data_IF_760560661403
#
_entry.id   IF_760560661403
#
_cell.length_a   1.000
_cell.length_b   1.000
_cell.length_c   1.000
_cell.angle_alpha   90.00
_cell.angle_beta   90.00
_cell.angle_gamma   90.00
#
_symmetry.space_group_name_H-M   'P 1'
#
loop_
_entity.id
_entity.type
_entity.pdbx_description
1 polymer ?
#
# COMPACT_ATOMS: atom_id res chain seq x y z
N UNK A 1 69.28 -38.54 1.61
CA UNK A 1 67.71 -38.85 1.44
C UNK A 1 67.10 -37.47 1.55
N UNK A 2 65.88 -37.15 0.95
CA UNK A 2 65.47 -36.12 0.88
C UNK A 2 63.58 -36.31 0.98
N UNK A 3 63.56 -35.75 2.11
CA UNK A 3 62.01 -35.70 2.71
C UNK A 3 61.17 -35.06 1.83
N UNK A 4 60.12 -36.12 1.11
CA UNK A 4 58.75 -35.20 0.74
C UNK A 4 58.03 -35.15 1.87
N UNK A 5 58.14 -33.48 1.87
CA UNK A 5 56.66 -33.02 3.08
C UNK A 5 55.67 -33.18 2.22
N UNK A 6 54.47 -34.59 2.32
CA UNK A 6 53.38 -34.14 2.17
C UNK A 6 52.25 -33.25 2.45
N UNK A 7 52.01 -31.82 1.78
CA UNK A 7 51.65 -30.72 2.33
C UNK A 7 49.97 -30.93 2.37
N UNK A 8 49.76 -31.67 3.69
CA UNK A 8 47.68 -31.98 3.76
C UNK A 8 47.46 -30.92 4.12
N UNK A 9 47.63 -29.34 3.82
CA UNK A 9 47.02 -28.26 4.56
C UNK A 9 46.40 -27.75 3.30
N UNK A 10 46.46 -27.86 2.18
CA UNK A 10 45.76 -27.56 0.62
C UNK A 10 44.34 -28.54 0.73
N UNK A 11 43.80 -29.57 1.14
CA UNK A 11 42.96 -30.17 1.19
C UNK A 11 42.08 -29.94 2.22
N UNK A 12 41.95 -29.18 3.00
CA UNK A 12 41.33 -28.75 4.55
C UNK A 12 40.96 -27.06 3.89
N UNK A 13 41.71 -26.47 3.53
CA UNK A 13 41.34 -25.02 2.70
C UNK A 13 40.70 -25.23 2.04
N UNK A 14 40.32 -26.45 0.63
CA UNK A 14 39.33 -26.51 0.31
C UNK A 14 38.18 -27.11 0.28
N UNK A 15 38.14 -27.90 1.48
CA UNK A 15 36.86 -28.16 1.85
C UNK A 15 36.13 -26.64 2.69
N UNK A 16 36.69 -26.22 3.68
CA UNK A 16 36.10 -24.83 3.96
C UNK A 16 35.05 -24.08 3.13
N UNK A 17 35.64 -24.11 1.91
CA UNK A 17 35.09 -23.12 0.66
C UNK A 17 33.91 -23.95 0.35
N UNK A 18 33.58 -25.40 0.52
CA UNK A 18 32.37 -26.03 -0.09
C UNK A 18 31.08 -25.66 0.66
N UNK A 19 31.48 -25.58 1.96
CA UNK A 19 30.23 -25.56 2.95
C UNK A 19 29.62 -24.05 3.13
N UNK A 20 30.27 -23.45 2.72
CA UNK A 20 29.93 -21.63 2.86
C UNK A 20 28.69 -20.99 1.86
N UNK A 21 28.32 -22.23 0.83
CA UNK A 21 27.77 -21.57 -0.16
C UNK A 21 26.07 -21.91 -0.16
N UNK A 22 25.47 -22.56 0.48
CA UNK A 22 24.18 -22.58 0.57
C UNK A 22 23.33 -21.71 1.88
N UNK A 23 23.83 -21.10 2.56
CA UNK A 23 22.84 -20.39 2.55
C UNK A 23 21.90 -19.00 1.77
N UNK A 24 20.96 -19.74 1.68
CA UNK A 24 19.73 -18.84 0.55
C UNK A 24 19.50 -17.38 1.07
N UNK A 25 20.14 -16.76 0.52
CA UNK A 25 20.21 -14.85 1.60
C UNK A 25 18.29 -14.58 0.83
N UNK A 26 17.38 -14.61 1.43
CA UNK A 26 16.08 -14.15 1.32
C UNK A 26 16.15 -12.72 1.42
N UNK A 27 15.91 -12.19 0.61
CA UNK A 27 16.31 -10.34 0.15
C UNK A 27 14.74 -9.95 0.24
N UNK A 28 13.20 -11.03 -0.16
CA UNK A 28 12.20 -10.71 -0.32
C UNK A 28 11.32 -11.45 0.70
N UNK A 29 10.17 -10.90 1.34
CA UNK A 29 9.30 -11.98 1.99
C UNK A 29 8.96 -13.17 1.06
N UNK A 30 8.50 -14.49 1.68
CA UNK A 30 7.49 -15.52 0.71
C UNK A 30 6.29 -14.73 0.26
N UNK A 31 5.56 -15.59 -0.49
CA UNK A 31 4.68 -15.58 -0.99
C UNK A 31 3.70 -15.27 0.35
N UNK A 32 2.36 -14.77 0.63
CA UNK A 32 1.16 -14.50 1.54
C UNK A 32 -0.05 -14.33 0.58
N UNK A 33 -0.41 -15.38 0.75
CA UNK A 33 -1.59 -15.67 -0.07
C UNK A 33 -2.79 -14.70 0.60
N UNK A 34 -3.17 -14.86 1.67
CA UNK A 34 -4.06 -13.82 2.81
C UNK A 34 -3.77 -12.07 2.07
N UNK A 35 -2.81 -12.02 2.44
CA UNK A 35 -2.16 -9.98 1.65
C UNK A 35 -2.83 -10.21 -0.03
N UNK A 36 -2.42 -11.18 -0.75
CA UNK A 36 -2.88 -11.13 -1.95
C UNK A 36 -4.50 -11.23 -2.56
N UNK A 37 -5.13 -11.96 -1.54
CA UNK A 37 -7.15 -12.20 -1.07
C UNK A 37 -7.55 -10.87 -0.95
N UNK A 38 -6.54 -10.19 0.15
CA UNK A 38 -7.57 -9.34 0.92
C UNK A 38 -7.30 -7.81 0.13
N UNK A 39 -5.76 -7.88 -0.94
CA UNK A 39 -5.83 -6.87 -1.76
C UNK A 39 -6.71 -6.52 -2.67
N UNK A 40 -7.28 -8.41 -3.39
CA UNK A 40 -7.81 -8.10 -4.30
C UNK A 40 -9.54 -7.83 -3.59
N UNK A 41 -9.94 -8.02 -2.62
CA UNK A 41 -10.98 -7.87 -1.84
C UNK A 41 -11.36 -6.19 -2.36
N UNK A 42 -10.15 -5.25 -1.40
CA UNK A 42 -10.03 -3.86 -1.79
C UNK A 42 -9.99 -3.41 -2.91
N UNK A 43 -9.51 -3.89 -3.81
CA UNK A 43 -9.18 -3.50 -4.86
C UNK A 43 -11.00 -3.48 -5.62
N UNK A 44 -11.41 -4.91 -5.57
CA UNK A 44 -13.18 -4.44 -5.94
C UNK A 44 -13.98 -3.94 -5.46
N UNK A 45 -13.80 -3.66 -3.85
CA UNK A 45 -14.35 -2.73 -2.72
C UNK A 45 -14.21 -1.20 -3.74
N UNK A 46 -13.06 -0.99 -3.60
CA UNK A 46 -13.11 0.32 -4.12
C UNK A 46 -13.35 0.57 -5.82
N UNK A 47 -13.28 -0.33 -6.49
CA UNK A 47 -14.17 -0.65 -7.84
C UNK A 47 -15.24 -0.06 -8.05
N UNK A 48 -16.27 -1.26 -7.38
CA UNK A 48 -17.63 -0.99 -7.10
C UNK A 48 -18.41 0.17 -6.39
N UNK A 49 -16.91 0.69 -5.80
CA UNK A 49 -17.68 2.12 -4.95
C UNK A 49 -17.58 3.27 -5.90
N UNK A 50 -16.42 3.38 -6.59
CA UNK A 50 -16.14 4.40 -7.58
C UNK A 50 -17.48 4.53 -8.86
N UNK A 51 -17.41 2.93 -8.96
CA UNK A 51 -18.55 2.53 -9.90
C UNK A 51 -20.01 3.24 -9.65
N UNK A 52 -20.19 2.96 -8.62
CA UNK A 52 -21.25 3.29 -7.85
C UNK A 52 -21.57 5.36 -7.40
N UNK A 53 -20.51 5.65 -7.13
CA UNK A 53 -20.55 7.03 -7.26
C UNK A 53 -20.81 7.79 -8.46
N UNK A 54 -19.79 7.37 -9.86
CA UNK A 54 -20.58 7.79 -10.96
C UNK A 54 -21.70 7.68 -11.61
N UNK A 55 -22.12 6.74 -11.17
CA UNK A 55 -23.96 6.79 -11.85
C UNK A 55 -24.98 7.18 -10.78
N UNK A 56 -24.51 7.90 -9.00
CA UNK A 56 -25.39 8.23 -8.68
C UNK A 56 -25.67 9.98 -8.54
N UNK A 57 -26.70 10.12 -8.26
CA UNK A 57 -27.22 11.62 -8.53
C UNK A 57 -26.02 12.40 -7.55
N UNK A 58 -26.34 13.75 -7.20
CA UNK A 58 -25.60 14.69 -6.60
C UNK A 58 -25.32 14.71 -4.98
N UNK A 59 -26.66 13.62 -4.69
CA UNK A 59 -26.31 13.47 -2.97
C UNK A 59 -25.34 12.25 -2.91
N UNK A 60 -25.14 11.31 -3.60
CA UNK A 60 -24.77 10.17 -3.61
C UNK A 60 -23.24 10.54 -3.76
N UNK A 61 -22.92 11.99 -4.40
CA UNK A 61 -21.18 12.30 -4.08
C UNK A 61 -20.98 13.05 -3.18
N UNK A 62 -22.07 13.28 -1.84
CA UNK A 62 -21.44 14.10 -0.71
C UNK A 62 -20.55 13.24 0.31
N UNK A 63 -19.81 13.58 0.79
CA UNK A 63 -18.60 13.22 1.66
C UNK A 63 -19.38 12.46 2.53
N UNK A 64 -20.39 12.96 3.32
CA UNK A 64 -21.64 12.69 4.43
C UNK A 64 -22.13 10.72 3.86
N UNK A 65 -22.77 10.60 2.92
CA UNK A 65 -23.23 9.80 2.37
C UNK A 65 -22.01 8.65 2.04
N UNK A 66 -20.54 8.79 2.22
CA UNK A 66 -19.88 7.88 1.82
C UNK A 66 -19.03 8.09 2.86
N UNK A 67 -19.31 8.45 3.91
CA UNK A 67 -18.48 8.60 5.23
C UNK A 67 -18.07 7.18 5.20
N UNK A 68 -19.15 6.02 6.05
CA UNK A 68 -18.95 4.71 5.87
C UNK A 68 -18.05 3.34 5.28
N UNK A 69 -17.85 4.06 4.07
CA UNK A 69 -17.23 3.85 3.05
C UNK A 69 -15.22 4.05 3.06
N UNK A 70 -15.64 5.06 3.47
CA UNK A 70 -13.90 5.99 3.83
C UNK A 70 -13.39 5.22 4.97
N UNK A 71 -14.56 5.17 5.88
CA UNK A 71 -14.49 4.37 7.53
C UNK A 71 -13.68 2.86 7.10
N UNK A 72 -14.88 2.22 6.48
CA UNK A 72 -14.68 0.69 6.32
C UNK A 72 -13.31 0.48 5.21
N UNK A 73 -13.04 1.51 4.35
CA UNK A 73 -11.77 0.95 3.83
C UNK A 73 -10.29 1.30 4.41
N UNK A 74 -10.45 2.02 5.43
CA UNK A 74 -9.33 3.26 6.52
C UNK A 74 -9.14 1.39 7.21
N UNK A 75 -10.15 0.85 8.13
CA UNK A 75 -9.84 -0.28 9.15
C UNK A 75 -9.65 -1.39 8.34
N UNK A 76 -10.15 -1.61 6.36
CA UNK A 76 -9.26 -2.87 5.77
C UNK A 76 -7.73 -2.59 5.38
N UNK A 77 -7.37 -1.11 5.15
CA UNK A 77 -5.83 -0.89 5.02
C UNK A 77 -5.35 -1.28 6.16
N UNK A 78 -5.56 -0.98 7.29
CA UNK A 78 -5.02 -0.91 8.50
C UNK A 78 -4.60 -2.45 8.61
N UNK A 79 -6.05 -3.18 8.48
CA UNK A 79 -5.99 -5.10 9.35
C UNK A 79 -4.96 -5.17 7.92
N UNK A 80 -4.76 -5.05 6.24
CA UNK A 80 -3.76 -5.57 5.92
C UNK A 80 -2.09 -4.96 6.14
N UNK A 81 -2.10 -4.15 6.06
CA UNK A 81 -1.11 -3.43 6.78
C UNK A 81 -0.18 -4.11 7.95
N UNK A 82 -1.36 -4.04 9.29
CA UNK A 82 -0.70 -4.54 10.16
C UNK A 82 -0.01 -6.14 10.15
N UNK A 83 -1.09 -7.05 9.07
CA UNK A 83 -0.85 -8.38 8.28
C UNK A 83 0.54 -8.03 7.84
N UNK A 84 0.80 -7.64 6.92
CA UNK A 84 2.11 -7.03 6.18
C UNK A 84 3.51 -6.78 6.79
N UNK A 85 3.50 -6.41 8.01
CA UNK A 85 4.29 -5.84 9.39
C UNK A 85 4.74 -6.92 9.85
N UNK A 86 3.75 -7.89 10.33
CA UNK A 86 3.90 -9.05 10.80
C UNK A 86 4.50 -10.12 9.86
N UNK A 87 4.99 -9.68 8.57
CA UNK A 87 5.78 -10.70 7.64
C UNK A 87 7.34 -10.15 7.35
N UNK A 88 8.12 -11.25 7.87
CA UNK A 88 9.69 -10.54 7.49
C UNK A 88 9.75 -10.36 5.95
N UNK A 89 10.74 -8.80 5.70
CA UNK A 89 11.25 -8.79 4.94
C UNK A 89 9.88 -8.61 3.43
N UNK A 90 9.07 -8.17 4.02
CA UNK A 90 7.63 -7.55 3.37
C UNK A 90 7.62 -5.85 2.96
N UNK A 91 8.75 -5.09 3.12
CA UNK A 91 9.19 -3.87 2.86
C UNK A 91 8.27 -3.04 1.52
N UNK A 92 8.38 -3.79 0.77
CA UNK A 92 8.07 -3.27 -0.60
C UNK A 92 6.11 -3.39 -0.50
N UNK A 93 5.59 -4.55 -0.10
CA UNK A 93 4.06 -4.49 0.11
C UNK A 93 3.59 -3.81 1.51
N UNK A 94 4.35 -2.90 1.98
CA UNK A 94 4.27 -2.31 3.41
C UNK A 94 3.80 -0.75 2.41
N UNK A 95 4.93 -0.66 1.85
CA UNK A 95 5.49 1.16 0.95
C UNK A 95 3.69 1.14 0.11
N UNK A 96 3.77 0.14 -0.32
CA UNK A 96 2.36 -0.10 -1.83
C UNK A 96 1.07 -0.04 -0.53
N UNK A 97 0.99 -0.43 0.34
CA UNK A 97 -0.16 -0.28 1.56
C UNK A 97 -0.17 1.23 1.41
N UNK A 98 0.65 1.46 2.16
CA UNK A 98 0.95 2.90 2.77
C UNK A 98 0.47 4.07 1.79
N UNK A 99 0.68 3.84 0.39
CA UNK A 99 0.41 4.50 -0.67
C UNK A 99 -0.87 4.74 -0.33
N UNK A 100 -1.70 3.55 -0.87
CA UNK A 100 -3.07 3.30 -1.00
C UNK A 100 -3.19 4.04 -0.05
N UNK A 101 -3.28 3.88 1.54
CA UNK A 101 -3.61 4.97 2.55
C UNK A 101 -3.59 6.22 2.75
N UNK A 102 -2.37 6.56 2.17
CA UNK A 102 -2.09 8.26 1.70
C UNK A 102 -3.06 8.76 0.48
N UNK A 103 -3.31 7.74 -0.38
CA UNK A 103 -4.03 8.20 -1.39
C UNK A 103 -5.56 8.02 -1.29
N UNK A 104 -6.17 7.25 -0.37
CA UNK A 104 -7.49 7.79 0.43
C UNK A 104 -7.98 8.45 1.35
N UNK A 105 -7.12 8.94 2.12
CA UNK A 105 -6.86 10.48 2.77
C UNK A 105 -6.98 11.57 1.81
N UNK A 106 -6.12 11.48 0.75
CA UNK A 106 -6.26 12.66 -0.49
C UNK A 106 -7.81 12.81 -1.14
N UNK A 107 -8.75 11.40 -1.09
CA UNK A 107 -9.45 11.12 -1.73
C UNK A 107 -10.54 11.67 -0.95
N UNK A 108 -10.48 11.26 0.87
CA UNK A 108 -11.41 12.17 1.77
C UNK A 108 -11.10 13.96 1.40
N UNK A 109 -9.86 14.46 1.56
CA UNK A 109 -9.82 15.65 1.38
C UNK A 109 -10.49 16.46 -0.52
N UNK A 110 -10.26 15.77 -0.74
CA UNK A 110 -10.96 16.06 -2.28
C UNK A 110 -12.57 16.14 -2.33
N UNK A 111 -12.97 14.58 -1.54
CA UNK A 111 -14.82 15.01 -1.49
C UNK A 111 -15.20 16.23 -0.46
N UNK A 112 -14.22 15.92 0.30
CA UNK A 112 -14.63 17.70 1.49
C UNK A 112 -14.08 18.85 1.08
N UNK A 113 -13.67 18.90 -0.05
CA UNK A 113 -13.17 20.12 -0.87
C UNK A 113 -12.20 20.87 0.15
N UNK A 114 -11.42 20.20 0.98
CA UNK A 114 -10.29 20.27 1.62
C UNK A 114 -8.98 20.93 1.11
N UNK A 115 -8.89 21.15 0.35
CA UNK A 115 -8.01 21.13 -0.50
C UNK A 115 -8.51 21.64 -2.14
N UNK A 116 -7.07 22.63 -2.78
CA UNK A 116 -7.53 22.95 -3.94
C UNK A 116 -6.68 22.04 -5.22
N UNK A 117 -7.34 21.83 -5.83
CA UNK A 117 -7.72 20.80 -7.32
C UNK A 117 -6.31 20.95 -7.97
N UNK A 118 -5.74 22.72 -8.05
CA UNK A 118 -5.07 23.36 -9.25
C UNK A 118 -3.57 23.26 -8.47
N UNK A 119 -3.44 22.80 -6.94
CA UNK A 119 -2.31 22.82 -6.38
C UNK A 119 -2.07 21.66 -6.19
N UNK A 120 -0.28 20.76 -6.07
CA UNK A 120 0.18 19.99 -6.03
C UNK A 120 0.35 19.81 -4.33
N UNK A 121 -0.22 18.87 -3.51
CA UNK A 121 -0.01 18.76 -2.05
C UNK A 121 1.83 18.92 -1.45
N UNK A 122 1.61 19.89 -0.38
CA UNK A 122 3.10 20.25 -0.13
C UNK A 122 3.73 18.99 1.04
N UNK A 123 5.02 19.54 0.69
CA UNK A 123 5.32 18.08 1.65
C UNK A 123 5.23 18.16 2.91
N UNK A 124 4.45 19.26 3.40
CA UNK A 124 4.02 18.79 5.33
C UNK A 124 2.55 18.42 4.65
N UNK A 125 1.75 18.57 3.82
CA UNK A 125 0.46 17.95 3.44
C UNK A 125 0.67 16.42 3.70
N UNK A 126 1.54 16.20 2.73
CA UNK A 126 2.47 14.86 2.47
C UNK A 126 2.43 14.09 3.58
N UNK A 127 3.10 14.31 4.37
CA UNK A 127 3.66 14.04 5.59
C UNK A 127 2.38 14.00 6.27
N UNK A 128 1.93 14.75 6.59
CA UNK A 128 0.99 14.54 7.78
C UNK A 128 -0.22 13.78 7.63
N UNK A 129 -0.26 13.87 6.27
CA UNK A 129 -2.12 12.55 5.87
C UNK A 129 -1.20 11.06 5.96
N UNK A 130 -0.15 10.98 5.71
CA UNK A 130 0.75 9.80 6.08
C UNK A 130 0.82 9.28 7.46
N UNK A 131 1.49 10.28 8.35
CA UNK A 131 0.79 10.63 9.54
C UNK A 131 -0.05 9.60 10.40
N UNK A 132 -1.36 10.70 9.98
CA UNK A 132 -2.36 11.25 10.65
C UNK A 132 -3.57 9.80 9.97
N UNK A 133 -3.51 9.54 8.98
CA UNK A 133 -4.24 8.88 7.73
C UNK A 133 -5.54 9.63 7.67
N UNK A 134 -6.38 9.18 6.80
CA UNK A 134 -7.81 10.02 6.06
C UNK A 134 -8.47 10.52 7.45
N UNK A 135 -8.78 11.86 7.61
CA UNK A 135 -9.64 12.70 8.14
C UNK A 135 -11.20 12.46 8.18
N UNK A 136 -11.67 11.38 8.58
CA UNK A 136 -12.87 10.60 8.83
C UNK A 136 -14.02 11.77 9.26
N UNK A 137 -13.42 12.82 9.86
CA UNK A 137 -14.82 13.65 10.46
C UNK A 137 -15.33 14.31 9.37
N UNK A 138 -16.71 15.26 9.98
CA UNK A 138 -17.10 16.21 8.97
C UNK A 138 -16.56 17.23 8.34
N UNK A 139 -15.46 17.71 9.20
CA UNK A 139 -14.50 18.89 9.23
C UNK A 139 -13.29 19.12 8.15
N UNK A 140 -12.94 20.07 8.22
CA UNK A 140 -11.66 19.98 6.99
C UNK A 140 -10.06 20.57 8.12
N UNK A 141 -9.72 19.69 9.00
CA UNK A 141 -8.53 20.21 10.03
C UNK A 141 -6.96 19.51 9.27
N UNK A 142 -6.13 20.85 9.07
CA UNK A 142 -4.61 21.02 8.88
C UNK A 142 -4.05 19.68 9.78
N UNK A 143 -4.52 19.41 10.46
CA UNK A 143 -3.61 18.40 11.03
C UNK A 143 -3.40 16.96 10.11
N UNK A 144 -4.98 16.86 9.61
CA UNK A 144 -4.48 15.52 8.66
C UNK A 144 -4.40 16.38 7.05
N UNK A 145 -3.87 17.39 7.26
CA UNK A 145 -3.34 17.71 5.94
C UNK A 145 -4.14 18.82 4.92
N UNK A 146 -5.36 19.08 5.47
CA UNK A 146 -6.35 20.01 4.81
C UNK A 146 -5.26 21.39 4.45
N UNK A 147 -5.92 22.44 3.68
CA UNK A 147 -5.11 23.74 3.56
C UNK A 147 -5.74 24.58 4.53
N UNK A 148 -6.69 24.34 4.90
CA UNK A 148 -7.09 25.36 6.31
C UNK A 148 -8.66 24.60 7.35
N UNK A 149 -8.77 25.02 8.34
CA UNK A 149 -9.58 24.14 8.89
C UNK A 149 -10.96 25.07 8.78
N UNK A 150 -11.75 23.89 8.63
CA UNK A 150 -13.34 24.41 7.82
C UNK A 150 -14.21 23.33 8.17
N UNK A 151 -15.24 23.87 9.07
CA UNK A 151 -16.18 23.00 9.58
C UNK A 151 -17.20 22.42 8.77
N UNK A 152 -18.19 21.50 9.15
CA UNK A 152 -19.47 21.68 8.05
C UNK A 152 -19.28 21.12 6.35
N UNK A 153 -18.40 20.23 5.91
CA UNK A 153 -17.82 19.91 5.10
C UNK A 153 -18.28 18.12 4.56
N UNK A 154 -19.40 18.19 5.17
CA UNK A 154 -20.15 16.57 4.53
C UNK A 154 -20.63 16.73 4.09
N UNK A 155 -21.53 18.13 3.53
CA UNK A 155 -22.31 18.34 2.45
C UNK A 155 -21.67 18.79 1.18
N UNK A 156 -20.24 18.79 1.18
CA UNK A 156 -19.81 18.58 -0.38
C UNK A 156 -19.42 17.41 -1.05
N UNK A 157 -19.27 17.85 -2.48
CA UNK A 157 -19.42 16.60 -3.06
C UNK A 157 -17.99 16.63 -3.87
N UNK A 158 -17.80 14.97 -4.14
CA UNK A 158 -16.85 14.49 -5.39
C UNK A 158 -17.01 15.18 -6.59
N UNK A 159 -15.92 15.54 -7.55
CA UNK A 159 -16.38 15.78 -8.44
C UNK A 159 -15.92 14.48 -9.04
N UNK A 160 -17.50 14.70 -10.12
CA UNK A 160 -17.48 13.41 -10.63
C UNK A 160 -16.43 13.09 -11.85
N UNK A 161 -16.12 14.74 -12.48
CA UNK A 161 -15.06 14.37 -13.67
C UNK A 161 -14.02 13.73 -13.17
N UNK A 162 -13.13 14.00 -12.10
CA UNK A 162 -12.45 13.01 -11.33
C UNK A 162 -12.64 11.39 -10.81
N UNK A 163 -13.49 11.19 -10.81
CA UNK A 163 -14.01 9.42 -10.18
C UNK A 163 -13.11 8.95 -10.80
N UNK A 164 -13.20 8.75 -12.30
CA UNK A 164 -12.59 7.82 -13.67
C UNK A 164 -10.75 7.92 -13.24
N UNK A 165 -10.29 8.72 -12.53
CA UNK A 165 -8.74 9.07 -12.89
C UNK A 165 -8.44 8.40 -11.15
N UNK A 166 -8.97 8.86 -10.43
CA UNK A 166 -9.21 7.86 -8.84
C UNK A 166 -9.69 6.90 -9.12
N UNK A 167 -10.12 6.54 -9.79
CA UNK A 167 -10.48 5.25 -9.86
C UNK A 167 -9.32 4.18 -10.43
N UNK A 168 -8.59 4.86 -11.72
CA UNK A 168 -7.50 4.43 -12.10
C UNK A 168 -6.30 3.84 -11.29
N UNK A 169 -6.17 5.06 -10.47
CA UNK A 169 -4.99 5.34 -9.52
C UNK A 169 -5.28 4.06 -8.89
N UNK A 170 -6.44 4.03 -7.81
CA UNK A 170 -6.26 3.06 -6.91
C UNK A 170 -6.65 1.72 -7.72
N UNK A 171 -7.03 1.42 -9.04
CA UNK A 171 -6.56 -0.06 -9.61
C UNK A 171 -5.12 -0.50 -9.97
N UNK A 172 -4.25 0.77 -10.33
CA UNK A 172 -2.92 0.45 -10.26
C UNK A 172 -2.24 0.01 -9.10
N UNK A 173 -2.60 0.66 -7.66
CA UNK A 173 -1.94 0.72 -6.59
C UNK A 173 -2.06 -0.65 -5.34
N UNK A 174 -3.85 -1.60 -6.02
CA UNK A 174 -4.04 -2.33 -5.60
C UNK A 174 -3.41 -3.49 -6.17
N UNK A 175 -3.06 -3.20 -8.41
CA UNK A 175 -2.68 -4.18 -8.69
C UNK A 175 -1.21 -4.35 -8.23
N UNK A 176 -0.23 -3.27 -7.93
CA UNK A 176 1.36 -3.39 -7.41
C UNK A 176 1.26 -4.05 -6.62
N UNK A 177 0.24 -4.12 -5.37
CA UNK A 177 1.03 -5.31 -4.12
C UNK A 177 0.50 -6.03 -4.73
N UNK A 178 -0.91 -6.55 -5.49
CA UNK A 178 -1.35 -8.27 -6.18
C UNK A 178 0.28 -8.56 -7.10
N UNK A 179 0.75 -7.52 -7.53
CA UNK A 179 1.61 -8.21 -8.93
C UNK A 179 2.94 -8.59 -7.73
N UNK A 180 3.37 -7.76 -6.48
CA UNK A 180 4.38 -7.75 -5.64
C UNK A 180 4.16 -9.31 -4.79
N UNK A 181 3.01 -9.52 -4.93
CA UNK A 181 2.62 -11.33 -4.25
C UNK A 181 2.59 -12.36 -5.26
N UNK A 182 2.44 -12.06 -6.95
CA UNK A 182 2.31 -13.40 -7.59
C UNK A 182 3.97 -13.14 -8.15
N UNK A 183 4.81 -12.23 -8.07
CA UNK A 183 6.15 -11.92 -8.12
C UNK A 183 7.09 -13.20 -7.40
N UNK A 184 6.43 -13.16 -5.67
CA UNK A 184 6.83 -13.69 -4.38
C UNK A 184 6.65 -15.35 -4.72
N UNK A 185 5.24 -15.02 -5.33
CA UNK A 185 5.28 -16.76 -5.41
C UNK A 185 5.51 -17.48 -6.90
N UNK A 186 5.90 -16.79 -7.82
CA UNK A 186 6.61 -17.15 -8.81
C UNK A 186 8.32 -17.71 -8.47
N UNK A 187 8.84 -16.75 -7.22
CA UNK A 187 10.13 -16.98 -6.87
C UNK A 187 10.24 -18.11 -5.96
N UNK A 188 9.32 -18.38 -4.89
CA UNK A 188 9.40 -19.69 -4.06
C UNK A 188 9.17 -20.94 -5.28
N UNK A 189 8.56 -20.64 -6.32
CA UNK A 189 8.44 -21.87 -6.48
C UNK A 189 9.61 -22.29 -7.26
N UNK A 190 10.50 -21.64 -8.10
CA UNK A 190 11.77 -21.59 -8.09
C UNK A 190 12.69 -21.65 -7.74
N UNK A 191 12.85 -21.59 -6.03
CA UNK A 191 13.44 -21.70 -5.23
C UNK A 191 13.77 -23.38 -4.42
N UNK A 192 12.43 -24.21 -5.45
CA UNK A 192 12.24 -25.31 -4.44
C UNK A 192 12.88 -26.81 -5.62
N UNK A 193 12.92 -26.06 -6.91
CA UNK A 193 13.34 -26.56 -8.07
C UNK A 193 15.18 -27.31 -7.84
#
# INVERSE_FOLDING_TARGET
MRAIYSNNNCLVFALVFLVSGCSSVQLISNYDETTDRNAQALQRKFDSHLVSLQNSGEEGLKFKNNQEFYESASVDLTALKVRAEGIYKNKITIEQIDLATTNLAYLVLLNKRCMSTDKPLTAAQIQAVGEMGPDLSMDCDVAFGAEADRPARGEMTLEREAIPPIKSMFNQLFGAIMAAELAKKRGDKSSKE
#
